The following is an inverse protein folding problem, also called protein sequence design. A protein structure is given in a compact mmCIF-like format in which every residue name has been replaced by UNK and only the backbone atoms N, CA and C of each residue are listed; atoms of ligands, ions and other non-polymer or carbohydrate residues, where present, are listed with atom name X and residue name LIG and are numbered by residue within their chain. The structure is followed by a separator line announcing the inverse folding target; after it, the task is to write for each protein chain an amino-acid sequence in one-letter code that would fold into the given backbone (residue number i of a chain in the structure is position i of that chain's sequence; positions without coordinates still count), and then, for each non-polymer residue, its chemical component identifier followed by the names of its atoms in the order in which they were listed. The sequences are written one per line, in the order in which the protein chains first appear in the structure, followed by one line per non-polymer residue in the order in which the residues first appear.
data_IF_372489392918
#
_entry.id   IF_372489392918
#
_cell.length_a   1.000
_cell.length_b   1.000
_cell.length_c   1.000
_cell.angle_alpha   90.00
_cell.angle_beta   90.00
_cell.angle_gamma   90.00
#
_symmetry.space_group_name_H-M   'P 1'
#
loop_
_entity.id
_entity.type
_entity.pdbx_description
1 polymer ?
#
# COMPACT_ATOMS: atom_id res chain seq x y z
N UNK A 1 9.71 -15.76 3.10
CA UNK A 1 8.72 -15.28 2.63
C UNK A 1 9.00 -13.97 2.17
N UNK A 2 10.34 -13.59 2.46
CA UNK A 2 11.30 -12.38 2.47
C UNK A 2 11.05 -11.61 1.10
N UNK A 3 11.22 -13.07 -0.51
CA UNK A 3 11.62 -12.51 -1.05
C UNK A 3 10.23 -11.97 -1.74
N UNK A 4 8.94 -12.11 -1.48
CA UNK A 4 7.52 -11.76 -2.26
C UNK A 4 7.58 -10.18 -1.31
N UNK A 5 7.58 -9.89 -0.26
CA UNK A 5 7.58 -8.68 0.36
C UNK A 5 8.33 -7.53 -0.64
N UNK A 6 10.21 -8.65 -0.18
CA UNK A 6 11.07 -7.28 -1.13
C UNK A 6 10.18 -6.78 -2.78
N UNK A 7 9.83 -7.75 -3.38
CA UNK A 7 8.97 -8.09 -4.63
C UNK A 7 8.00 -6.91 -4.88
N UNK A 8 6.77 -7.02 -3.48
CA UNK A 8 5.73 -6.04 -2.82
C UNK A 8 6.39 -4.57 -3.26
N UNK A 9 7.65 -4.42 -1.99
CA UNK A 9 7.67 -3.33 -2.38
C UNK A 9 8.26 -2.41 -2.95
N UNK A 10 8.91 -3.55 -3.96
CA UNK A 10 9.77 -2.88 -5.44
C UNK A 10 8.43 -2.28 -6.08
N UNK A 11 7.63 -3.44 -6.45
CA UNK A 11 6.53 -2.89 -7.01
C UNK A 11 5.72 -1.63 -6.65
N UNK A 12 5.37 -1.69 -5.61
CA UNK A 12 4.41 -0.68 -5.06
C UNK A 12 5.32 0.68 -5.44
N UNK A 13 6.48 1.01 -4.49
CA UNK A 13 7.46 1.86 -4.46
C UNK A 13 7.88 2.83 -6.28
N UNK A 14 7.77 1.35 -7.30
CA UNK A 14 7.59 1.91 -8.58
C UNK A 14 6.46 2.72 -8.84
N UNK A 15 5.36 2.00 -8.81
CA UNK A 15 4.11 2.68 -8.85
C UNK A 15 3.91 3.85 -9.04
N UNK A 16 4.30 4.70 -7.55
CA UNK A 16 4.16 5.78 -6.20
C UNK A 16 5.12 6.59 -7.46
N UNK A 17 6.56 6.36 -7.68
CA UNK A 17 7.28 6.94 -8.29
C UNK A 17 7.24 7.10 -9.74
N UNK A 18 6.58 6.55 -10.74
CA UNK A 18 5.57 6.63 -11.82
C UNK A 18 4.84 7.62 -11.68
N UNK A 19 3.39 7.49 -10.44
CA UNK A 19 2.71 9.07 -10.41
C UNK A 19 3.15 10.12 -10.46
N UNK A 20 4.65 10.19 -9.49
CA UNK A 20 4.93 11.38 -9.16
C UNK A 20 5.51 11.71 -10.72
N UNK A 21 6.43 11.25 -11.19
CA UNK A 21 6.86 11.90 -12.47
C UNK A 21 5.55 12.29 -13.43
N UNK A 22 4.62 11.37 -13.31
CA UNK A 22 3.32 12.16 -14.25
C UNK A 22 2.72 13.21 -13.81
N UNK A 23 2.68 13.74 -12.38
CA UNK A 23 2.15 14.59 -12.07
C UNK A 23 3.57 16.17 -11.34
N UNK A 24 4.55 16.02 -12.12
CA UNK A 24 5.21 16.65 -11.68
C UNK A 24 6.15 17.04 -10.39
N UNK A 25 5.80 15.73 -9.46
CA UNK A 25 6.02 16.16 -7.61
C UNK A 25 7.02 15.09 -7.68
N UNK A 26 7.46 15.42 -6.46
CA UNK A 26 8.73 15.02 -6.27
C UNK A 26 8.61 13.84 -5.86
N UNK A 27 9.73 13.33 -6.76
CA UNK A 27 9.47 11.83 -6.91
C UNK A 27 9.87 10.73 -5.29
N UNK A 28 10.93 10.94 -4.99
CA UNK A 28 12.08 10.84 -3.77
C UNK A 28 10.37 10.40 -2.33
N UNK A 29 9.47 11.79 -2.13
CA UNK A 29 8.59 11.55 -1.51
C UNK A 29 7.68 10.35 -1.30
N UNK A 30 7.27 10.72 -2.69
CA UNK A 30 5.95 9.89 -2.99
C UNK A 30 6.38 8.68 -2.79
N UNK A 31 7.80 7.92 -3.69
CA UNK A 31 8.34 6.86 -3.10
C UNK A 31 8.38 6.14 -1.81
N UNK A 32 8.63 7.10 -0.82
CA UNK A 32 8.80 6.87 0.87
C UNK A 32 7.53 6.30 0.87
N UNK A 33 6.34 7.11 0.93
CA UNK A 33 4.84 7.26 1.15
C UNK A 33 4.45 5.79 0.14
N UNK A 34 4.67 4.98 -0.64
CA UNK A 34 4.39 4.08 -1.43
C UNK A 34 4.97 2.82 -0.36
N UNK A 35 6.17 3.09 -0.05
CA UNK A 35 7.01 1.98 0.63
C UNK A 35 6.02 1.86 2.25
N UNK A 36 6.24 3.16 2.84
CA UNK A 36 5.64 3.19 4.30
C UNK A 36 3.92 2.84 4.25
N UNK A 37 3.37 3.00 3.08
CA UNK A 37 1.86 2.64 2.75
C UNK A 37 2.01 0.94 3.20
N UNK A 38 2.34 0.71 2.28
CA UNK A 38 2.76 -1.17 1.93
C UNK A 38 3.21 -1.55 3.24
N UNK A 39 4.24 -1.29 4.00
CA UNK A 39 5.17 -1.70 5.77
C UNK A 39 3.79 -1.75 6.69
N UNK A 40 3.18 -0.64 6.52
CA UNK A 40 1.89 -0.40 7.61
C UNK A 40 1.25 -1.36 7.39
N UNK A 41 0.84 -1.04 6.15
CA UNK A 41 -0.60 -2.03 6.18
C UNK A 41 -0.45 -3.81 6.13
N UNK A 42 1.08 -4.02 5.74
CA UNK A 42 1.57 -4.92 6.19
C UNK A 42 1.24 -5.97 7.11
N UNK A 43 2.20 -4.76 8.53
CA UNK A 43 1.99 -5.39 9.80
C UNK A 43 0.58 -5.11 10.06
N UNK A 44 -0.05 -4.52 9.74
CA UNK A 44 -1.84 -4.11 10.45
C UNK A 44 -2.44 -4.94 10.33
N UNK A 45 -2.02 -6.32 8.54
CA UNK A 45 -3.07 -7.64 8.00
C UNK A 45 -2.83 -8.30 8.84
N UNK A 46 -0.79 -8.40 9.10
CA UNK A 46 0.01 -9.61 10.10
C UNK A 46 -0.95 -9.84 11.58
N UNK A 47 -1.25 -8.19 12.12
CA UNK A 47 -1.71 -8.09 13.70
C UNK A 47 -2.78 -8.50 13.42
N UNK A 48 -4.15 -8.05 12.47
CA UNK A 48 -5.38 -8.46 12.14
C UNK A 48 -4.91 -9.90 12.19
N UNK A 49 -4.46 -11.01 11.31
CA UNK A 49 -4.66 -12.44 11.17
C UNK A 49 -4.51 -12.99 12.25
N UNK A 50 -3.60 -12.57 13.38
CA UNK A 50 -3.11 -13.29 14.79
C UNK A 50 -3.91 -12.93 15.55
N UNK A 51 -4.99 -11.58 15.85
CA UNK A 51 -6.11 -11.50 16.15
C UNK A 51 -7.00 -12.45 16.16
N UNK A 52 -7.50 -12.85 14.56
CA UNK A 52 -8.80 -13.36 14.32
C UNK A 52 -8.46 -14.66 14.25
N UNK A 53 -7.10 -15.30 14.28
CA UNK A 53 -6.64 -16.31 14.41
C UNK A 53 -7.00 -17.05 15.97
N UNK A 54 -6.30 -16.14 17.00
CA UNK A 54 -6.19 -16.76 18.39
C UNK A 54 -7.98 -16.19 18.85
N UNK A 55 -8.74 -15.61 18.20
CA UNK A 55 -10.02 -15.10 18.92
C UNK A 55 -10.90 -16.21 18.24
N UNK A 56 -11.06 -15.85 17.32
CA UNK A 56 -12.18 -16.41 16.63
C UNK A 56 -11.93 -18.08 16.55
N UNK A 57 -10.86 -18.85 15.62
CA UNK A 57 -10.73 -19.95 15.72
C UNK A 57 -9.61 -20.90 16.82
N UNK A 58 -9.31 -20.19 17.94
CA UNK A 58 -8.77 -20.69 19.14
C UNK A 58 -8.32 -22.13 18.12
N UNK A 59 -7.89 -21.57 16.90
CA UNK A 59 -6.17 -22.65 16.32
C UNK A 59 -5.30 -22.54 17.20
N UNK A 60 -4.42 -23.30 18.16
CA UNK A 60 -3.08 -23.51 18.85
C UNK A 60 -2.21 -22.76 17.97
N UNK A 61 -2.32 -23.17 16.42
CA UNK A 61 -1.22 -22.89 15.90
C UNK A 61 -0.86 -21.40 14.96
N UNK A 62 -0.10 -20.74 14.91
CA UNK A 62 0.15 -19.43 14.02
C UNK A 62 1.25 -20.19 13.02
N UNK A 63 0.45 -20.63 12.08
CA UNK A 63 0.81 -21.12 10.71
C UNK A 63 1.62 -19.71 10.30
N UNK A 64 2.41 -19.33 10.16
CA UNK A 64 2.72 -18.09 9.30
C UNK A 64 2.70 -18.01 7.97
N UNK A 65 2.77 -19.38 6.92
CA UNK A 65 1.85 -19.40 5.90
C UNK A 65 0.75 -18.67 6.31
N UNK A 66 -0.10 -19.55 6.71
CA UNK A 66 -1.44 -19.05 6.76
C UNK A 66 -1.70 -17.05 6.49
N UNK A 67 -0.98 -16.54 7.28
CA UNK A 67 -1.11 -15.60 7.70
C UNK A 67 -0.92 -14.51 6.56
N UNK A 68 0.77 -15.20 6.04
CA UNK A 68 1.60 -14.40 4.62
C UNK A 68 0.32 -14.82 3.83
N UNK A 69 -0.36 -15.57 3.12
CA UNK A 69 -1.21 -15.75 2.57
C UNK A 69 -1.98 -14.59 2.49
N UNK A 70 -2.60 -14.21 3.40
CA UNK A 70 -3.49 -13.24 3.86
C UNK A 70 -3.34 -12.07 3.76
N UNK A 71 -2.23 -11.60 4.55
CA UNK A 71 -1.46 -10.14 4.71
C UNK A 71 -1.00 -9.66 3.60
N UNK A 72 -0.48 -10.27 2.59
CA UNK A 72 0.54 -10.18 1.21
C UNK A 72 -0.84 -9.38 0.40
N UNK A 73 -1.51 -10.26 -0.56
CA UNK A 73 -2.52 -9.79 -1.03
C UNK A 73 -3.30 -8.40 -0.31
N UNK A 74 -3.64 -8.45 0.81
CA UNK A 74 -4.24 -7.51 1.10
C UNK A 74 -3.58 -5.83 0.94
N UNK A 75 -2.25 -6.39 1.53
CA UNK A 75 -1.46 -5.43 1.59
C UNK A 75 -1.23 -4.66 0.42
N UNK A 76 -0.88 -5.29 -0.98
CA UNK A 76 -0.89 -5.33 -2.37
C UNK A 76 -2.63 -4.32 -2.55
N UNK A 77 -3.39 -4.91 -2.27
CA UNK A 77 -4.94 -4.64 -2.74
C UNK A 77 -5.30 -2.87 -1.69
N UNK A 78 -4.29 -2.85 -0.39
CA UNK A 78 -4.85 -1.22 -0.02
C UNK A 78 -3.61 -0.12 -0.60
N UNK A 79 -2.50 -0.60 -0.95
CA UNK A 79 -1.59 -0.27 -1.23
C UNK A 79 -2.16 0.65 -2.71
N UNK A 80 -2.89 -0.10 -3.47
CA UNK A 80 -3.23 -0.10 -5.00
C UNK A 80 -4.78 1.42 -4.97
N UNK A 81 -5.39 1.13 -3.72
CA UNK A 81 -6.17 1.60 -3.03
C UNK A 81 -5.67 2.88 -2.41
N UNK A 82 -4.58 2.94 -1.83
CA UNK A 82 -4.41 4.49 -1.74
C UNK A 82 -3.35 5.15 -2.89
N UNK A 83 -2.99 4.48 -3.65
CA UNK A 83 -2.73 5.27 -4.64
C UNK A 83 -3.48 5.50 -5.72
N UNK A 84 -4.92 5.10 -5.88
CA UNK A 84 -5.58 4.97 -6.90
C UNK A 84 -6.67 6.52 -6.15
N UNK A 85 -6.54 6.63 -4.56
CA UNK A 85 -6.77 7.91 -4.01
C UNK A 85 -6.05 9.16 -4.10
N UNK A 86 -4.96 8.63 -3.79
CA UNK A 86 -3.68 9.79 -4.19
C UNK A 86 -3.65 10.50 -6.08
N UNK A 87 -3.86 9.19 -6.98
CA UNK A 87 -3.83 9.93 -8.17
C UNK A 87 -5.31 10.78 -7.87
N UNK A 88 -6.48 10.38 -7.88
CA UNK A 88 -7.62 11.26 -7.82
C UNK A 88 -7.70 12.61 -6.95
N UNK A 89 -6.81 12.63 -5.98
CA UNK A 89 -6.37 13.90 -5.25
C UNK A 89 -5.82 14.47 -6.20
N UNK A 90 -4.72 14.07 -6.58
CA UNK A 90 -3.61 15.02 -7.37
C UNK A 90 -4.43 15.27 -8.61
N UNK A 91 -4.54 14.34 -9.25
CA UNK A 91 -5.74 15.30 -10.66
C UNK A 91 -6.94 16.31 -10.03
N UNK A 92 -8.04 16.23 -8.99
CA UNK A 92 -8.63 17.03 -8.45
C UNK A 92 -7.72 18.57 -8.34
N UNK A 93 -6.80 18.22 -7.14
CA UNK A 93 -6.02 19.76 -7.41
C UNK A 93 -4.98 20.27 -8.77
N UNK A 94 -4.87 19.58 -9.91
CA UNK A 94 -4.44 20.46 -11.15
C UNK A 94 -5.84 20.40 -11.56
N UNK A 95 -6.64 19.75 -11.77
CA UNK A 95 -7.80 20.12 -12.38
C UNK A 95 -8.71 21.93 -11.73
N UNK A 96 -8.63 22.15 -10.51
CA UNK A 96 -9.26 23.62 -9.95
C UNK A 96 -8.12 24.18 -9.74
N UNK A 97 -6.80 23.95 -9.74
CA UNK A 97 -5.76 24.75 -10.45
C UNK A 97 -5.35 25.51 -11.85
N UNK A 98 -5.82 24.53 -12.51
CA UNK A 98 -6.08 24.67 -14.16
C UNK A 98 -7.28 25.65 -14.37
N UNK A 99 -8.56 25.57 -13.48
CA UNK A 99 -9.59 26.22 -13.94
C UNK A 99 -9.35 27.84 -13.02
N UNK A 100 -8.30 28.26 -12.35
CA UNK A 100 -7.93 29.70 -11.78
C UNK A 100 -7.53 30.64 -12.92
N UNK A 101 -7.55 30.12 -14.08
CA UNK A 101 -7.32 30.98 -15.09
C UNK A 101 -8.05 31.20 -16.37
N UNK A 102 -9.18 31.55 -16.77
CA UNK A 102 -9.52 31.83 -17.40
C UNK A 102 -11.17 32.90 -17.26
#
# INVERSE_FOLDING_TARGET
MDLIIVLGVIFTGYQFLKLSQKYKRNPILYLIIGVVVFLVTYYAGTVFMMIFLNIGLKFPYSNPTIISCFSIPLAIFVTGISYKVTESKIKRENDINGKGIN
#
